data_IF_354475485594
#
_entry.id   IF_354475485594
#
_cell.length_a   1.000
_cell.length_b   1.000
_cell.length_c   1.000
_cell.angle_alpha   90.00
_cell.angle_beta   90.00
_cell.angle_gamma   90.00
#
_symmetry.space_group_name_H-M   'P 1'
#
loop_
_entity.id
_entity.type
_entity.pdbx_description
1 polymer ?
#
# COMPACT_ATOMS: atom_id res chain seq x y z
N UNK A 1 -29.93 -4.38 -11.76
CA UNK A 1 -28.28 -4.10 -12.27
C UNK A 1 -28.63 -3.79 -13.65
N UNK A 2 -28.46 -3.45 -15.06
CA UNK A 2 -28.07 -3.28 -15.72
C UNK A 2 -26.88 -4.17 -16.61
N UNK A 3 -26.90 -4.97 -17.49
CA UNK A 3 -25.99 -5.84 -17.64
C UNK A 3 -24.74 -4.82 -18.38
N UNK A 4 -24.44 -3.35 -18.68
CA UNK A 4 -23.64 -2.52 -18.94
C UNK A 4 -23.09 -2.94 -18.04
N UNK A 5 -23.34 -2.57 -16.79
CA UNK A 5 -22.74 -1.88 -15.39
C UNK A 5 -21.88 -3.38 -14.93
N UNK A 6 -22.54 -4.66 -15.14
CA UNK A 6 -21.91 -5.83 -15.13
C UNK A 6 -20.56 -6.10 -15.84
N UNK A 7 -20.60 -5.56 -17.11
CA UNK A 7 -19.96 -5.95 -17.99
C UNK A 7 -18.91 -4.92 -17.66
N UNK A 8 -19.05 -3.44 -17.46
CA UNK A 8 -17.86 -2.76 -16.96
C UNK A 8 -17.02 -3.16 -15.97
N UNK A 9 -17.89 -3.49 -14.57
CA UNK A 9 -16.94 -4.40 -13.16
C UNK A 9 -16.10 -5.64 -13.81
N UNK A 10 -16.66 -6.68 -14.25
CA UNK A 10 -15.82 -7.28 -15.14
C UNK A 10 -14.79 -6.93 -15.93
N UNK A 11 -14.74 -6.07 -17.02
CA UNK A 11 -13.83 -5.90 -17.21
C UNK A 11 -12.57 -5.00 -16.02
N UNK A 12 -13.34 -3.80 -15.54
CA UNK A 12 -11.97 -3.69 -14.59
C UNK A 12 -11.34 -4.30 -14.01
N UNK A 13 -12.04 -5.83 -13.37
CA UNK A 13 -11.82 -6.26 -12.43
C UNK A 13 -10.49 -7.37 -12.74
N UNK A 14 -11.10 -7.74 -14.12
CA UNK A 14 -9.59 -8.62 -15.03
C UNK A 14 -8.24 -7.37 -15.47
N UNK A 15 -9.04 -6.13 -16.05
CA UNK A 15 -7.65 -5.13 -16.61
C UNK A 15 -6.64 -5.16 -15.07
N UNK A 16 -7.41 -4.97 -13.86
CA UNK A 16 -6.73 -4.41 -12.67
C UNK A 16 -5.58 -5.98 -11.88
N UNK A 17 -6.43 -6.87 -11.89
CA UNK A 17 -5.88 -8.50 -11.94
C UNK A 17 -4.48 -8.71 -12.90
N UNK A 18 -5.05 -8.57 -14.40
CA UNK A 18 -3.78 -8.72 -15.50
C UNK A 18 -2.28 -7.40 -15.04
N UNK A 19 -2.51 -6.15 -14.48
CA UNK A 19 -1.65 -4.94 -14.46
C UNK A 19 -1.20 -5.87 -12.75
N UNK A 20 -1.52 -6.16 -12.11
CA UNK A 20 -1.34 -6.74 -10.78
C UNK A 20 -0.40 -8.02 -11.27
N UNK A 21 -0.48 -8.57 -11.68
CA UNK A 21 0.27 -10.38 -12.26
C UNK A 21 1.03 -9.80 -12.97
N UNK A 22 1.15 -9.26 -14.06
CA UNK A 22 2.30 -8.10 -14.48
C UNK A 22 3.13 -7.67 -14.24
N UNK A 23 2.95 -6.81 -13.37
CA UNK A 23 3.42 -6.03 -12.19
C UNK A 23 4.59 -7.20 -11.51
N UNK A 24 3.71 -7.72 -10.78
CA UNK A 24 4.23 -8.73 -9.74
C UNK A 24 5.33 -9.44 -10.25
N UNK A 25 5.48 -10.57 -11.60
CA UNK A 25 6.37 -10.76 -12.57
C UNK A 25 7.65 -10.16 -12.56
N UNK A 26 7.17 -8.40 -13.33
CA UNK A 26 8.62 -7.70 -13.17
C UNK A 26 9.31 -7.21 -12.15
N UNK A 27 8.63 -7.00 -10.93
CA UNK A 27 9.03 -6.77 -9.87
C UNK A 27 10.24 -7.99 -9.27
N UNK A 28 9.27 -9.24 -9.36
CA UNK A 28 10.07 -10.71 -9.04
C UNK A 28 11.11 -10.82 -9.97
N UNK A 29 11.19 -10.48 -10.83
CA UNK A 29 12.55 -10.99 -12.36
C UNK A 29 13.38 -9.78 -11.65
N UNK A 30 13.18 -8.36 -11.22
CA UNK A 30 13.72 -7.23 -10.94
C UNK A 30 15.00 -7.69 -9.52
N UNK A 31 13.91 -8.26 -8.66
CA UNK A 31 14.33 -8.59 -7.45
C UNK A 31 15.43 -9.95 -7.96
N UNK A 32 15.46 -10.93 -8.93
CA UNK A 32 15.75 -11.75 -8.89
C UNK A 32 17.30 -11.53 -10.07
N UNK A 33 17.70 -10.59 -10.63
CA UNK A 33 18.27 -10.02 -11.25
C UNK A 33 19.67 -9.38 -10.33
N UNK A 34 18.47 -8.27 -9.48
CA UNK A 34 19.11 -7.37 -8.57
C UNK A 34 20.22 -8.50 -7.28
N UNK A 35 19.31 -9.61 -6.87
CA UNK A 35 20.21 -10.53 -5.91
C UNK A 35 21.46 -10.66 -6.69
N UNK A 36 21.56 -11.51 -7.97
CA UNK A 36 22.91 -11.77 -8.67
C UNK A 36 23.53 -10.68 -8.92
N UNK A 37 23.23 -9.45 -9.39
CA UNK A 37 24.64 -7.97 -8.83
C UNK A 37 24.93 -8.30 -7.53
N UNK A 38 24.17 -8.24 -6.51
CA UNK A 38 24.50 -8.03 -5.13
C UNK A 38 25.78 -9.46 -5.02
N UNK A 39 25.25 -10.32 -5.05
CA UNK A 39 26.19 -11.81 -5.05
C UNK A 39 27.39 -11.45 -5.63
N UNK A 40 27.31 -10.76 -6.79
CA UNK A 40 28.69 -10.82 -7.65
C UNK A 40 29.59 -9.74 -6.93
N UNK A 41 28.99 -8.76 -6.52
CA UNK A 41 29.51 -7.87 -5.40
C UNK A 41 30.09 -8.61 -4.17
N UNK A 42 29.32 -9.44 -3.66
CA UNK A 42 30.05 -10.37 -2.39
C UNK A 42 31.10 -11.14 -2.57
N UNK A 43 30.72 -11.71 -3.89
CA UNK A 43 32.12 -11.92 -4.10
C UNK A 43 33.47 -11.66 -4.54
N UNK A 44 32.91 -10.50 -5.20
CA UNK A 44 34.51 -9.41 -5.98
C UNK A 44 35.33 -9.04 -4.65
N UNK A 45 34.51 -8.65 -3.36
CA UNK A 45 35.00 -8.51 -1.98
C UNK A 45 34.73 -9.26 -1.03
N UNK A 46 35.41 -10.76 -1.26
CA UNK A 46 35.61 -11.79 -0.47
C UNK A 46 34.69 -11.94 0.69
N UNK A 47 33.64 -12.37 0.30
CA UNK A 47 32.50 -12.67 0.91
C UNK A 47 32.50 -14.63 0.31
N UNK A 48 32.59 -15.41 1.13
CA UNK A 48 32.43 -16.79 0.27
C UNK A 48 31.55 -16.97 0.95
N UNK A 49 30.76 -18.58 0.54
CA UNK A 49 29.84 -19.44 0.81
C UNK A 49 28.21 -18.70 1.12
N UNK A 50 28.15 -19.08 2.68
CA UNK A 50 27.01 -18.33 2.64
C UNK A 50 26.58 -16.91 3.18
N UNK A 51 27.99 -16.44 3.37
CA UNK A 51 27.81 -15.03 3.22
C UNK A 51 27.77 -14.48 2.49
N UNK A 52 28.07 -14.81 1.18
CA UNK A 52 27.88 -13.92 -0.48
C UNK A 52 26.78 -14.59 -0.86
N UNK A 53 25.81 -15.56 -0.51
CA UNK A 53 24.53 -15.93 -0.98
C UNK A 53 23.57 -15.11 0.12
N UNK A 54 23.69 -14.81 0.90
CA UNK A 54 22.65 -14.05 2.54
C UNK A 54 23.04 -12.82 1.75
N UNK A 55 24.07 -12.44 1.24
CA UNK A 55 24.25 -10.82 1.20
C UNK A 55 23.05 -9.88 0.73
N UNK A 56 22.69 -10.24 -0.09
CA UNK A 56 21.68 -9.60 -1.09
C UNK A 56 20.20 -9.50 -0.51
N UNK A 57 19.83 -11.10 0.68
CA UNK A 57 18.55 -11.41 1.05
C UNK A 57 19.05 -10.42 2.27
N UNK A 58 20.04 -10.02 2.93
CA UNK A 58 19.86 -8.70 3.88
C UNK A 58 19.68 -7.70 3.10
N UNK A 59 19.76 -7.23 2.60
CA UNK A 59 19.49 -6.02 1.70
C UNK A 59 18.12 -5.87 1.12
N UNK A 60 17.35 -6.91 0.90
CA UNK A 60 16.12 -6.98 0.16
C UNK A 60 15.33 -7.13 1.63
N UNK A 61 15.90 -7.89 2.77
CA UNK A 61 14.88 -7.60 3.86
C UNK A 61 15.12 -6.10 3.91
N UNK A 62 15.17 -5.39 4.54
CA UNK A 62 15.49 -4.02 4.84
C UNK A 62 14.35 -3.45 3.95
N UNK A 63 14.56 -3.42 2.98
CA UNK A 63 13.47 -2.91 1.65
C UNK A 63 12.47 -3.03 2.12
N UNK A 64 12.28 -4.80 1.93
CA UNK A 64 10.70 -5.05 2.67
C UNK A 64 9.91 -4.55 3.57
N UNK A 65 10.86 -4.46 4.55
CA UNK A 65 10.50 -4.22 6.26
C UNK A 65 10.01 -2.52 5.85
N UNK A 66 10.92 -1.50 5.33
CA UNK A 66 10.49 -0.24 5.37
C UNK A 66 9.49 -0.18 4.38
N UNK A 67 9.03 -0.88 3.58
CA UNK A 67 7.78 -0.62 2.69
C UNK A 67 6.92 -1.21 2.98
N UNK A 68 6.98 -2.46 3.92
CA UNK A 68 5.74 -3.03 4.78
C UNK A 68 5.27 -2.18 5.84
N UNK A 69 6.06 -1.38 6.64
CA UNK A 69 5.38 -0.31 7.50
C UNK A 69 4.96 0.72 6.48
N UNK A 70 5.68 1.41 5.49
CA UNK A 70 4.81 2.49 4.79
C UNK A 70 3.76 1.79 4.26
N UNK A 71 3.46 0.50 3.65
CA UNK A 71 2.04 -0.37 3.60
C UNK A 71 1.33 -0.24 4.69
N UNK A 72 1.37 -0.66 5.86
CA UNK A 72 0.40 -1.11 7.52
C UNK A 72 0.13 0.49 7.28
N UNK A 73 1.13 1.77 7.69
CA UNK A 73 0.73 2.82 7.79
C UNK A 73 -0.80 3.44 6.77
N UNK A 74 -0.01 2.86 5.48
CA UNK A 74 -1.08 3.89 4.94
C UNK A 74 -2.58 2.87 4.90
N UNK A 75 -2.74 1.11 5.57
CA UNK A 75 -3.93 0.79 5.37
C UNK A 75 -4.73 1.40 6.78
N UNK A 76 -3.63 1.72 7.58
CA UNK A 76 -4.49 2.21 9.31
C UNK A 76 -5.22 3.76 8.81
N UNK A 77 -5.20 3.92 7.50
CA UNK A 77 -6.00 5.84 7.27
C UNK A 77 -5.28 6.62 8.04
N UNK A 78 -3.75 6.60 7.97
CA UNK A 78 -2.61 7.39 8.59
C UNK A 78 -2.98 9.07 8.45
N UNK A 79 -3.88 10.14 9.18
CA UNK A 79 -3.69 10.83 8.97
C UNK A 79 -3.15 11.81 9.67
N UNK A 80 -2.16 12.38 9.53
CA UNK A 80 -0.52 13.42 9.36
C UNK A 80 -1.21 14.15 10.57
N UNK A 81 -1.63 13.70 11.16
CA UNK A 81 -1.54 14.69 12.95
C UNK A 81 -0.55 15.79 12.93
N UNK A 82 -0.70 16.84 13.70
CA UNK A 82 0.41 18.15 13.67
C UNK A 82 1.34 18.25 14.61
N UNK A 83 1.51 16.56 15.10
CA UNK A 83 2.72 16.02 16.19
C UNK A 83 3.79 15.61 15.54
N UNK A 84 4.92 16.30 15.63
CA UNK A 84 6.46 15.43 15.26
C UNK A 84 6.62 14.09 15.46
N UNK A 85 6.01 13.60 16.58
CA UNK A 85 5.70 12.23 16.60
C UNK A 85 5.49 11.03 15.38
N UNK A 86 4.29 12.01 14.81
CA UNK A 86 3.68 11.46 13.38
C UNK A 86 4.09 11.53 12.32
N UNK A 87 5.58 12.43 12.39
CA UNK A 87 6.05 12.16 11.13
C UNK A 87 7.47 11.18 11.06
N UNK A 88 7.32 11.03 12.60
CA UNK A 88 8.66 9.41 12.60
C UNK A 88 8.43 8.29 12.51
N UNK A 89 6.77 8.28 12.49
CA UNK A 89 6.24 6.83 12.39
C UNK A 89 6.35 6.91 10.36
N UNK A 90 6.12 7.84 9.69
CA UNK A 90 6.75 7.82 8.15
C UNK A 90 8.11 8.12 7.96
N UNK A 91 8.56 8.80 8.55
CA UNK A 91 9.55 9.11 8.19
C UNK A 91 10.59 7.70 8.70
N UNK A 92 10.73 6.76 9.65
CA UNK A 92 11.47 5.98 9.86
C UNK A 92 11.09 4.75 8.90
N UNK A 93 9.94 4.24 8.54
CA UNK A 93 10.32 3.24 7.35
C UNK A 93 10.50 3.55 5.97
N UNK A 94 9.80 4.50 6.28
CA UNK A 94 10.74 5.74 4.44
C UNK A 94 11.96 5.91 4.48
N UNK A 95 12.57 5.67 4.99
CA UNK A 95 14.33 6.00 5.53
C UNK A 95 14.49 4.37 5.13
N UNK A 96 13.98 3.48 5.66
CA UNK A 96 14.38 2.33 5.73
C UNK A 96 14.83 1.87 4.53
N UNK A 97 13.73 2.09 3.40
CA UNK A 97 13.32 1.85 2.31
C UNK A 97 14.52 2.10 1.74
N UNK A 98 14.39 3.44 1.64
CA UNK A 98 15.41 4.47 0.74
C UNK A 98 16.95 4.11 1.07
N UNK A 99 16.88 3.86 2.75
CA UNK A 99 18.28 3.55 2.34
C UNK A 99 18.91 1.94 1.78
N UNK A 100 17.63 1.27 2.05
CA UNK A 100 17.86 -0.20 1.38
C UNK A 100 17.97 -0.50 -0.17
N UNK A 101 17.37 0.47 -0.84
CA UNK A 101 17.07 0.45 -2.52
C UNK A 101 18.48 1.37 -2.98
N UNK A 102 19.18 2.52 -1.97
CA UNK A 102 20.20 3.30 -2.13
C UNK A 102 21.25 2.57 -2.28
N UNK A 103 21.44 1.45 -1.28
CA UNK A 103 22.45 0.12 -1.22
C UNK A 103 22.51 -0.65 -1.95
N UNK A 104 21.21 -1.33 -2.55
CA UNK A 104 20.97 -2.11 -3.45
C UNK A 104 21.41 -1.59 -4.78
N UNK A 105 21.26 -0.20 -5.47
CA UNK A 105 21.11 0.45 -6.85
C UNK A 105 22.83 0.40 -6.85
N UNK A 106 23.60 0.48 -5.32
CA UNK A 106 24.99 1.18 -5.79
C UNK A 106 25.52 -0.02 -5.73
N UNK A 107 25.64 -0.78 -5.02
CA UNK A 107 25.80 -2.31 -5.29
C UNK A 107 25.88 -3.30 -6.90
N UNK A 108 24.80 -2.78 -7.26
CA UNK A 108 24.33 -3.24 -8.71
C UNK A 108 25.29 -2.39 -9.58
N UNK A 109 25.21 -1.24 -9.67
CA UNK A 109 26.19 -0.94 -10.76
C UNK A 109 27.55 -0.60 -10.61
N UNK A 110 27.86 -0.80 -9.22
CA UNK A 110 29.70 -1.00 -9.06
C UNK A 110 30.27 -2.34 -9.22
N UNK A 111 28.82 -3.21 -9.45
CA UNK A 111 29.68 -4.66 -9.11
C UNK A 111 30.50 -5.16 -10.36
N UNK A 112 30.63 -4.21 -11.25
CA UNK A 112 31.28 -4.97 -12.90
C UNK A 112 32.46 -4.27 -12.79
N UNK A 113 33.77 -4.67 -12.82
CA UNK A 113 35.24 -3.93 -12.92
C UNK A 113 35.44 -3.06 -14.06
N UNK A 114 35.92 -1.78 -13.86
CA UNK A 114 35.74 -0.82 -15.05
C UNK A 114 34.38 -1.21 -15.97
N UNK A 115 33.40 -0.56 -15.63
CA UNK A 115 32.50 -0.89 -16.30
C UNK A 115 32.20 0.70 -16.93
N UNK A 116 31.71 0.71 -18.23
CA UNK A 116 31.49 1.97 -19.34
C UNK A 116 30.19 2.69 -18.09
N UNK A 117 30.18 3.84 -18.70
CA UNK A 117 28.55 4.44 -18.32
C UNK A 117 27.44 3.81 -18.73
N UNK A 118 27.09 2.86 -19.98
CA UNK A 118 26.35 2.27 -20.34
C UNK A 118 26.10 0.84 -19.49
N UNK A 119 27.25 0.17 -19.15
CA UNK A 119 27.07 -1.12 -18.80
C UNK A 119 26.70 -0.49 -17.21
N UNK A 120 27.16 0.54 -16.28
CA UNK A 120 26.32 1.17 -15.19
C UNK A 120 24.88 1.19 -14.63
N UNK A 121 24.65 1.93 -15.83
CA UNK A 121 22.96 2.27 -16.35
C UNK A 121 22.20 0.75 -16.35
N UNK A 122 22.64 -0.05 -17.34
CA UNK A 122 22.30 -1.33 -17.44
C UNK A 122 21.78 -2.68 -16.18
N UNK A 123 22.85 -2.04 -15.25
CA UNK A 123 22.90 -2.81 -14.03
C UNK A 123 21.97 -2.33 -13.00
N UNK A 124 21.95 -0.94 -13.05
CA UNK A 124 20.81 0.07 -12.44
C UNK A 124 19.52 -0.23 -12.44
N UNK A 125 18.83 -1.18 -13.93
CA UNK A 125 17.88 -0.63 -14.42
C UNK A 125 16.46 -2.20 -13.55
N UNK A 126 17.46 -3.33 -13.18
CA UNK A 126 16.60 -4.48 -12.27
C UNK A 126 16.46 -3.84 -11.01
N UNK A 127 17.16 -3.11 -9.99
CA UNK A 127 16.88 -2.69 -8.80
C UNK A 127 15.93 -1.18 -9.05
N UNK A 128 15.90 -0.63 -9.50
CA UNK A 128 15.17 0.83 -9.97
C UNK A 128 13.56 0.25 -10.67
N UNK A 129 13.61 -1.18 -11.50
CA UNK A 129 12.48 -1.70 -11.92
C UNK A 129 11.72 -2.02 -10.98
N UNK A 130 12.17 -2.99 -10.15
CA UNK A 130 11.41 -3.88 -8.76
C UNK A 130 11.17 -2.09 -7.81
N UNK A 131 11.66 -1.18 -7.29
CA UNK A 131 10.64 -0.64 -6.69
C UNK A 131 9.84 0.27 -6.79
N UNK A 132 9.84 0.53 -8.69
CA UNK A 132 8.93 1.20 -9.20
C UNK A 132 7.53 0.25 -9.20
N UNK A 133 7.86 -0.62 -9.67
CA UNK A 133 6.74 -1.65 -9.91
C UNK A 133 6.28 -2.02 -8.18
N UNK A 134 6.92 -2.10 -6.82
CA UNK A 134 6.81 -2.52 -5.64
C UNK A 134 6.26 -0.97 -5.01
N UNK A 135 6.05 -0.08 -5.48
CA UNK A 135 5.66 0.87 -5.31
C UNK A 135 3.73 0.93 -5.70
N UNK A 136 3.96 0.50 -7.49
CA UNK A 136 2.70 0.00 -8.14
C UNK A 136 2.07 -0.34 -7.42
N UNK A 137 2.20 -1.70 -6.99
CA UNK A 137 1.37 -2.66 -6.43
C UNK A 137 0.73 -2.32 -4.94
N UNK A 138 1.69 -1.69 -4.09
CA UNK A 138 1.83 -1.15 -2.86
C UNK A 138 0.22 0.26 -2.90
N UNK A 139 0.64 0.73 -3.56
CA UNK A 139 -0.83 1.97 -4.37
C UNK A 139 -1.77 1.44 -5.02
N UNK A 140 -1.88 0.57 -5.76
CA UNK A 140 -2.83 -0.27 -6.18
C UNK A 140 -3.87 -1.00 -5.45
N UNK A 141 -2.82 -1.67 -4.23
CA UNK A 141 -3.56 -2.28 -3.28
C UNK A 141 -4.46 -1.51 -2.19
N UNK A 142 -3.27 -0.16 -1.88
CA UNK A 142 -4.18 0.99 -0.92
C UNK A 142 -5.41 1.29 -1.66
N UNK A 143 -5.16 2.25 -2.84
CA UNK A 143 -6.19 2.48 -3.60
C UNK A 143 -7.65 1.39 -3.25
N UNK A 144 -7.38 0.15 -3.67
CA UNK A 144 -8.33 -1.01 -4.14
C UNK A 144 -8.98 -1.25 -2.46
N UNK A 145 -8.54 -1.04 -1.28
CA UNK A 145 -8.69 -1.56 0.31
C UNK A 145 -9.69 -0.19 0.71
N UNK A 146 -8.66 0.99 0.17
CA UNK A 146 -9.86 2.41 0.88
C UNK A 146 -11.16 1.96 -0.32
N UNK A 147 -11.30 1.92 -0.85
CA UNK A 147 -12.60 1.27 -1.49
C UNK A 147 -13.73 0.53 -1.11
N UNK A 148 -13.13 -0.27 -0.55
CA UNK A 148 -13.80 -1.39 0.21
C UNK A 148 -14.53 -0.60 1.39
N UNK A 149 -13.89 0.28 2.35
CA UNK A 149 -14.33 0.64 3.65
C UNK A 149 -15.77 2.28 3.20
N UNK A 150 -15.19 2.76 2.15
CA UNK A 150 -16.42 3.37 1.88
C UNK A 150 -17.89 2.45 1.23
N UNK A 151 -18.12 1.60 2.12
CA UNK A 151 -19.40 0.92 1.71
C UNK A 151 -20.07 1.75 2.78
N UNK A 152 -20.95 3.00 2.05
CA UNK A 152 -21.93 3.37 2.55
C UNK A 152 -22.36 2.49 3.65
N UNK A 153 -22.29 3.21 4.81
CA UNK A 153 -23.12 3.11 6.31
C UNK A 153 -24.63 2.56 6.11
N UNK A 154 -25.31 1.94 6.40
CA UNK A 154 -26.82 1.85 6.19
C UNK A 154 -27.20 3.31 6.62
N UNK A 155 -28.09 3.64 5.77
CA UNK A 155 -28.92 4.65 6.12
C UNK A 155 -29.46 4.51 7.50
N UNK A 156 -29.88 5.48 8.44
CA UNK A 156 -29.60 5.57 10.00
C UNK A 156 -31.65 4.91 9.95
N UNK A 157 -31.42 4.36 10.45
CA UNK A 157 -32.92 3.59 10.22
C UNK A 157 -33.87 4.54 10.48
N UNK A 158 -34.74 5.24 10.17
CA UNK A 158 -36.05 6.19 9.90
C UNK A 158 -36.42 6.15 11.72
N UNK A 159 -36.23 7.44 12.50
CA UNK A 159 -36.69 7.44 13.92
C UNK A 159 -37.77 6.95 13.53
N UNK A 160 -38.68 6.11 14.73
CA UNK A 160 -40.20 6.06 14.48
C UNK A 160 -40.69 7.54 14.46
N UNK A 161 -41.82 7.75 13.80
CA UNK A 161 -42.28 8.94 14.08
C UNK A 161 -43.01 9.21 15.61
N UNK A 162 -42.56 10.12 15.85
CA UNK A 162 -42.91 10.43 17.18
C UNK A 162 -44.91 10.07 17.22
N UNK A 163 -44.89 9.68 18.04
CA UNK A 163 -46.55 9.39 18.29
C UNK A 163 -47.26 10.11 18.11
N UNK A 164 -48.04 10.64 17.41
CA UNK A 164 -48.89 12.09 17.41
C UNK A 164 -50.01 12.51 18.91
N UNK A 165 -49.48 13.18 19.63
CA UNK A 165 -50.28 13.41 20.79
C UNK A 165 -52.06 13.71 20.47
N UNK A 166 -52.12 12.45 19.64
CA UNK A 166 -53.95 12.08 19.74
C UNK A 166 -54.65 11.58 20.63
N UNK A 167 -54.65 12.30 21.72
CA UNK A 167 -55.45 11.63 23.25
C UNK A 167 -55.57 12.55 23.90
N UNK A 168 -55.07 13.64 23.98
CA UNK A 168 -56.45 14.69 25.15
C UNK A 168 -57.16 14.56 24.95
N UNK A 169 -58.20 13.61 25.64
CA UNK A 169 -59.93 14.06 25.49
C UNK A 169 -60.13 14.86 26.56
N UNK A 170 -60.49 16.08 26.09
CA UNK A 170 -60.67 17.28 26.81
C UNK A 170 -61.94 17.07 27.93
N UNK A 171 -61.00 16.31 29.23
CA UNK A 171 -62.59 16.23 30.29
C UNK A 171 -63.48 17.54 30.28
N UNK A 172 -64.40 17.62 29.70
CA UNK A 172 -65.57 18.72 29.95
C UNK A 172 -65.83 19.04 31.54
N UNK A 173 -65.31 19.89 31.83
CA UNK A 173 -65.33 20.43 33.34
C UNK A 173 -67.24 20.45 33.63
N UNK A 174 -67.34 19.96 34.63
CA UNK A 174 -68.78 20.19 35.19
C UNK A 174 -69.53 21.32 35.09
N UNK A 175 -70.72 21.31 34.65
CA UNK A 175 -71.68 22.14 34.76
C UNK A 175 -71.93 23.00 36.34
N UNK A 176 -71.42 24.10 36.70
CA UNK A 176 -72.03 24.52 38.19
C UNK A 176 -73.42 25.09 37.32
N UNK A 177 -74.79 24.69 37.99
CA UNK A 177 -76.10 24.73 38.10
C UNK A 177 -75.92 25.27 39.29
N UNK A 178 -76.59 26.81 38.87
CA UNK A 178 -77.14 27.78 39.69
C UNK A 178 -78.53 27.59 40.45
N UNK A 179 -78.38 28.27 41.60
CA UNK A 179 -79.63 28.83 42.23
C UNK A 179 -79.04 29.69 42.99
#
# INVERSE_FOLDING_TARGET
>A
MSKLSFTRNAVRLVTVVLMIGIVAIATADGFAQSYSGLYEWAQLHKLDGWKAETFPLLVDLFILVGELGLFLLALDGYRLRKSFLAWTDILFPAAVAATGWGVSLWFNVNHIPNATTEDKVTAGVPPVAAMVGLFIMLRTVHRYMSQLDETPEPAPEPMPEPLSPTGYVALSAPETAGE
#
